data_IF_767457372843
#
_entry.id   IF_767457372843
#
_cell.length_a   1.000
_cell.length_b   1.000
_cell.length_c   1.000
_cell.angle_alpha   90.00
_cell.angle_beta   90.00
_cell.angle_gamma   90.00
#
_symmetry.space_group_name_H-M   'P 1'
#
loop_
_entity.id
_entity.type
_entity.pdbx_description
1 polymer ?
#
# COMPACT_ATOMS: atom_id res chain seq x y z
N UNK A 1 -4.33 4.82 23.99
CA UNK A 1 -5.62 4.09 22.56
C UNK A 1 -5.42 2.75 22.23
N UNK A 2 -6.14 2.46 21.92
CA UNK A 2 -5.69 0.31 22.08
C UNK A 2 -5.23 0.68 20.38
N UNK A 3 -4.22 -0.56 20.54
CA UNK A 3 -3.61 -0.80 19.38
C UNK A 3 -4.36 -2.29 18.68
N UNK A 4 -4.92 -2.00 17.63
CA UNK A 4 -5.64 -2.87 16.95
C UNK A 4 -5.05 -3.78 16.22
N UNK A 5 -3.98 -3.16 15.76
CA UNK A 5 -2.80 -3.66 15.04
C UNK A 5 -2.47 -5.19 15.32
N UNK A 6 -2.08 -4.66 16.58
CA UNK A 6 -1.49 -6.19 17.51
C UNK A 6 -2.30 -7.18 17.50
N UNK A 7 -3.69 -7.27 16.75
CA UNK A 7 -4.54 -8.65 16.56
C UNK A 7 -3.85 -9.17 15.64
N UNK A 8 -2.82 -8.27 14.46
CA UNK A 8 -2.18 -9.28 13.28
C UNK A 8 -1.23 -10.09 13.91
N UNK A 9 -0.91 -10.33 14.90
CA UNK A 9 0.08 -11.24 15.61
C UNK A 9 -0.71 -12.17 16.24
N UNK A 10 -1.85 -12.27 16.67
CA UNK A 10 -2.83 -13.34 17.67
C UNK A 10 -3.63 -13.89 16.78
N UNK A 11 -4.52 -13.33 15.64
CA UNK A 11 -5.61 -14.15 15.05
C UNK A 11 -5.38 -14.21 13.25
N UNK A 12 -5.95 -14.54 13.00
CA UNK A 12 -6.01 -14.04 11.66
C UNK A 12 -7.00 -13.53 11.08
N UNK A 13 -7.08 -12.66 10.16
CA UNK A 13 -7.75 -11.60 9.54
C UNK A 13 -8.94 -12.06 9.73
N UNK A 14 -8.94 -12.68 8.44
CA UNK A 14 -10.56 -13.16 8.50
C UNK A 14 -11.45 -14.02 9.53
N UNK A 15 -10.86 -14.33 10.39
CA UNK A 15 -11.48 -14.43 11.51
C UNK A 15 -12.35 -13.54 12.88
N UNK A 16 -11.71 -12.57 12.08
CA UNK A 16 -12.15 -11.01 13.25
C UNK A 16 -13.18 -10.57 12.86
N UNK A 17 -13.87 -9.74 13.71
CA UNK A 17 -15.56 -9.33 13.34
C UNK A 17 -14.80 -8.58 12.58
N UNK A 18 -15.98 -7.79 11.76
CA UNK A 18 -16.60 -6.48 10.81
C UNK A 18 -15.99 -5.30 11.34
N UNK A 19 -16.25 -5.05 12.83
CA UNK A 19 -16.05 -3.76 13.41
C UNK A 19 -14.38 -3.63 14.05
N UNK A 20 -13.97 -4.93 14.14
CA UNK A 20 -12.44 -4.91 14.42
C UNK A 20 -11.81 -4.81 13.41
N UNK A 21 -12.13 -5.47 12.69
CA UNK A 21 -11.16 -5.61 10.81
C UNK A 21 -11.21 -4.40 10.52
N UNK A 22 -12.24 -3.29 10.02
CA UNK A 22 -12.66 -1.94 10.00
C UNK A 22 -11.32 -0.95 11.28
N UNK A 23 -11.48 -1.60 12.80
CA UNK A 23 -10.66 -0.96 13.34
C UNK A 23 -9.19 -0.75 12.53
N UNK A 24 -8.52 -1.90 12.71
CA UNK A 24 -7.71 -2.41 12.15
C UNK A 24 -7.27 -1.94 11.02
N UNK A 25 -7.82 -1.72 9.68
CA UNK A 25 -7.66 -0.96 8.63
C UNK A 25 -7.37 0.59 8.75
N UNK A 26 -8.75 1.30 9.57
CA UNK A 26 -7.56 2.81 10.15
C UNK A 26 -6.67 3.10 10.50
N UNK A 27 -6.17 1.89 11.52
CA UNK A 27 -4.91 1.93 12.39
C UNK A 27 -3.93 1.78 11.31
N UNK A 28 -3.86 0.74 10.23
CA UNK A 28 -2.90 0.92 9.43
C UNK A 28 -3.00 1.72 8.20
N UNK A 29 -4.14 2.91 8.11
CA UNK A 29 -4.01 3.79 7.35
C UNK A 29 -3.30 5.13 8.08
N UNK A 30 -3.73 5.21 9.39
CA UNK A 30 -3.30 6.29 10.26
C UNK A 30 -1.73 6.04 10.02
N UNK A 31 -0.94 4.76 10.34
CA UNK A 31 0.27 4.35 10.23
C UNK A 31 0.74 4.44 8.74
N UNK A 32 0.20 4.38 7.88
CA UNK A 32 1.48 4.64 6.57
C UNK A 32 0.86 5.63 5.93
N UNK A 33 0.20 6.29 5.81
CA UNK A 33 -0.77 7.64 5.38
C UNK A 33 0.31 8.72 5.14
N UNK A 34 0.81 9.45 5.90
CA UNK A 34 1.77 10.16 6.12
C UNK A 34 3.34 9.96 5.19
N UNK A 35 3.80 8.71 5.58
CA UNK A 35 5.00 8.25 4.66
C UNK A 35 4.49 8.41 3.19
N UNK A 36 3.40 7.54 2.79
CA UNK A 36 3.05 7.40 1.04
C UNK A 36 2.46 9.18 0.72
N UNK A 37 1.87 10.12 1.56
CA UNK A 37 1.60 11.18 0.93
C UNK A 37 2.55 11.88 1.19
N UNK A 38 3.95 11.92 1.74
CA UNK A 38 5.16 12.79 1.69
C UNK A 38 6.01 12.30 -0.02
N UNK A 39 5.79 11.24 -0.42
CA UNK A 39 6.28 10.39 -1.37
C UNK A 39 5.70 10.93 -2.77
N UNK A 40 4.01 10.75 -3.13
CA UNK A 40 3.41 10.48 -3.78
C UNK A 40 2.48 12.11 -3.89
N UNK A 41 2.32 12.60 -3.02
CA UNK A 41 1.63 14.29 -3.57
C UNK A 41 0.27 14.32 -3.73
N UNK A 42 -0.28 13.32 -3.82
CA UNK A 42 -1.46 13.50 -4.62
C UNK A 42 -2.60 12.43 -3.37
N UNK A 43 -3.69 12.63 -3.02
CA UNK A 43 -4.57 12.02 -2.10
C UNK A 43 -5.03 10.98 -2.64
N UNK A 44 -5.39 10.44 -3.48
CA UNK A 44 -6.38 9.67 -4.26
C UNK A 44 -5.34 8.75 -4.43
N UNK A 45 -4.20 8.94 -4.99
CA UNK A 45 -2.87 7.73 -5.16
C UNK A 45 -2.87 7.31 -3.71
N UNK A 46 -2.96 8.11 -2.82
CA UNK A 46 -2.33 7.49 -1.20
C UNK A 46 -3.37 6.33 -1.06
N UNK A 47 -4.89 6.46 -1.41
CA UNK A 47 -5.81 5.63 -0.42
C UNK A 47 -5.49 4.66 -1.68
N UNK A 48 -5.15 4.38 -2.93
CA UNK A 48 -5.06 3.36 -4.04
C UNK A 48 -3.97 2.73 -3.24
N UNK A 49 -3.29 3.12 -2.96
CA UNK A 49 -1.83 2.42 -2.30
C UNK A 49 -1.77 2.14 -1.51
N UNK A 50 -2.98 2.54 -0.24
CA UNK A 50 -3.16 1.86 1.15
C UNK A 50 -4.10 0.58 1.04
N UNK A 51 -4.65 0.46 0.26
CA UNK A 51 -5.96 -0.18 -0.03
C UNK A 51 -4.79 -1.53 -0.40
N UNK A 52 -4.38 -0.95 -1.63
CA UNK A 52 -3.27 -2.05 -2.07
C UNK A 52 -2.36 -3.05 -1.82
N UNK A 53 -1.97 -1.91 -0.56
CA UNK A 53 -1.06 -2.56 0.50
C UNK A 53 -1.72 -3.08 1.63
N UNK A 54 -2.96 -2.86 2.46
CA UNK A 54 -3.74 -3.60 3.07
C UNK A 54 -3.82 -5.18 3.08
N UNK A 55 -4.05 -5.18 1.57
CA UNK A 55 -4.59 -6.48 1.10
C UNK A 55 -3.24 -7.98 0.85
N UNK A 56 -2.22 -7.38 0.72
CA UNK A 56 -0.99 -7.42 0.65
C UNK A 56 -0.52 -8.04 2.20
N UNK A 57 -1.07 -7.33 3.53
CA UNK A 57 -0.62 -7.69 4.47
C UNK A 57 -1.39 -8.51 5.17
N UNK A 58 -2.75 -8.40 4.73
CA UNK A 58 -3.62 -9.65 5.38
C UNK A 58 -3.14 -10.84 4.68
N UNK A 59 -3.36 -10.66 3.06
CA UNK A 59 -2.77 -12.29 2.51
C UNK A 59 -1.71 -12.63 3.05
N UNK A 60 -0.43 -11.64 3.26
CA UNK A 60 1.26 -12.34 3.30
C UNK A 60 1.70 -11.86 4.78
N UNK A 61 0.61 -11.71 5.67
CA UNK A 61 1.64 -11.82 7.13
C UNK A 61 2.55 -12.52 7.55
N UNK A 62 4.13 -12.57 7.71
CA UNK A 62 4.86 -13.10 8.66
C UNK A 62 4.16 -13.33 10.09
N UNK A 63 4.70 -14.48 10.43
CA UNK A 63 4.39 -14.44 12.54
C UNK A 63 5.52 -13.85 12.74
N UNK A 64 4.85 -12.53 13.55
CA UNK A 64 6.33 -11.84 14.05
C UNK A 64 5.87 -12.16 15.59
N UNK A 65 7.57 -12.01 15.95
CA UNK A 65 7.48 -12.18 17.52
C UNK A 65 7.70 -10.81 18.36
N UNK A 66 7.00 -9.71 18.06
CA UNK A 66 7.05 -8.21 18.82
C UNK A 66 6.38 -7.36 17.53
N UNK A 67 5.41 -6.29 18.76
CA UNK A 67 4.58 -5.13 17.57
C UNK A 67 5.98 -4.45 17.22
N UNK A 68 6.69 -4.32 17.36
CA UNK A 68 7.98 -3.42 16.64
C UNK A 68 8.26 -3.76 15.34
N UNK A 69 8.39 -5.83 15.20
CA UNK A 69 9.09 -6.21 13.74
C UNK A 69 7.78 -5.32 13.30
N UNK A 70 6.52 -6.49 13.33
CA UNK A 70 4.87 -6.18 12.53
C UNK A 70 4.89 -4.51 12.38
N UNK A 71 5.37 -3.55 13.10
CA UNK A 71 4.96 -2.53 12.03
C UNK A 71 6.12 -1.70 11.57
N UNK A 72 7.55 -1.97 11.81
CA UNK A 72 8.32 -2.12 10.85
C UNK A 72 8.02 -2.95 9.43
N UNK A 73 7.52 -4.10 9.32
CA UNK A 73 7.19 -5.02 8.49
C UNK A 73 6.21 -4.03 7.79
N UNK A 74 4.66 -3.57 8.47
CA UNK A 74 3.57 -3.00 7.57
C UNK A 74 4.13 -1.64 6.77
N UNK A 75 5.32 -1.10 7.42
CA UNK A 75 5.78 0.03 6.65
C UNK A 75 6.25 -0.24 5.79
N UNK A 76 7.09 -1.45 5.88
CA UNK A 76 8.28 -1.75 4.36
C UNK A 76 7.19 -2.38 3.29
N UNK A 77 5.49 -3.07 4.07
CA UNK A 77 4.77 -3.29 2.48
C UNK A 77 4.27 -2.28 2.39
N UNK A 78 3.80 -1.08 2.45
CA UNK A 78 2.94 0.31 2.27
C UNK A 78 4.47 0.63 0.96
N UNK A 79 6.31 1.24 1.84
CA UNK A 79 6.79 1.74 1.01
C UNK A 79 7.30 0.92 -0.48
N UNK A 80 7.16 -0.40 -0.31
CA UNK A 80 7.15 -1.48 -1.32
C UNK A 80 5.88 -0.86 -2.27
N UNK A 81 5.08 -0.85 -1.58
CA UNK A 81 3.49 -0.80 -2.62
C UNK A 81 3.65 0.40 -3.60
N UNK A 82 4.08 1.69 -2.34
CA UNK A 82 4.22 3.01 -3.12
C UNK A 82 5.80 3.07 -4.25
N UNK A 83 6.30 2.21 -3.73
CA UNK A 83 7.49 2.40 -5.19
C UNK A 83 7.46 1.66 -6.35
N UNK A 84 6.33 0.77 -6.43
CA UNK A 84 5.82 -0.35 -7.20
C UNK A 84 4.71 0.95 -7.83
N UNK A 85 3.72 1.56 -7.11
CA UNK A 85 3.26 2.41 -8.03
C UNK A 85 3.57 3.96 -8.69
N UNK A 86 4.91 4.07 -8.17
CA UNK A 86 5.44 5.14 -8.99
C UNK A 86 6.20 4.59 -10.50
N UNK A 87 6.29 3.12 -10.36
CA UNK A 87 6.95 2.59 -11.70
C UNK A 87 6.21 2.45 -12.47
N UNK A 88 5.00 1.64 -11.76
CA UNK A 88 3.62 1.57 -12.38
C UNK A 88 3.63 2.89 -13.80
N UNK A 89 3.67 4.47 -13.33
CA UNK A 89 3.46 5.65 -13.87
C UNK A 89 4.51 5.85 -14.87
N UNK A 90 5.94 5.71 -14.48
CA UNK A 90 6.70 5.87 -15.06
C UNK A 90 6.75 4.89 -16.66
N UNK A 91 6.39 3.66 -16.18
CA UNK A 91 6.49 3.14 -17.54
C UNK A 91 5.39 3.34 -18.17
N UNK A 92 4.36 3.35 -17.80
CA UNK A 92 3.07 4.16 -18.48
C UNK A 92 2.93 5.31 -19.26
N UNK A 93 3.94 6.64 -19.20
CA UNK A 93 4.11 7.23 -19.33
C UNK A 93 5.35 6.89 -20.91
N UNK A 94 6.76 6.17 -20.55
CA UNK A 94 6.94 5.94 -21.24
C UNK A 94 6.44 5.28 -22.53
N UNK A 95 5.78 4.22 -22.29
CA UNK A 95 4.96 3.26 -23.29
C UNK A 95 4.35 4.42 -24.20
N UNK A 96 3.15 5.29 -23.57
CA UNK A 96 2.60 6.30 -24.12
C UNK A 96 3.34 6.91 -25.02
N UNK A 97 4.23 7.30 -24.23
CA UNK A 97 5.43 8.60 -25.43
C UNK A 97 6.30 7.86 -26.63
N UNK A 98 6.58 6.74 -26.63
CA UNK A 98 6.72 5.42 -27.69
C UNK A 98 5.51 5.65 -28.57
N UNK A 99 4.61 5.42 -27.98
CA UNK A 99 3.61 4.80 -28.97
C UNK A 99 3.39 6.37 -29.81
N UNK A 100 2.99 7.31 -29.21
CA UNK A 100 2.81 8.79 -29.60
C UNK A 100 3.83 9.20 -30.80
N UNK A 101 5.17 9.12 -30.50
CA UNK A 101 6.58 9.13 -31.20
C UNK A 101 6.07 7.96 -32.81
N UNK A 102 5.83 6.89 -31.87
CA UNK A 102 5.57 6.30 -33.75
C UNK A 102 4.53 6.63 -34.61
N UNK A 103 3.28 6.98 -33.68
CA UNK A 103 2.35 7.69 -34.66
C UNK A 103 2.79 9.13 -35.40
N UNK A 104 3.35 9.70 -34.45
CA UNK A 104 3.82 11.16 -35.49
C UNK A 104 5.06 10.73 -36.32
N UNK A 105 5.53 9.33 -36.42
CA UNK A 105 6.68 9.27 -37.56
C UNK A 105 6.09 8.50 -38.50
N UNK A 106 5.25 8.36 -38.73
CA UNK A 106 3.85 7.05 -39.42
C UNK A 106 2.84 8.62 -40.62
N UNK A 107 2.86 9.49 -39.93
CA UNK A 107 1.73 10.87 -40.58
C UNK A 107 2.59 11.69 -41.18
N UNK A 108 3.80 11.40 -41.92
CA UNK A 108 4.89 11.90 -42.66
C UNK A 108 5.79 11.33 -43.53
#
# INVERSE_FOLDING_TARGET
MSNRLQLLLAADFADLSEPIQEEIYYEFYDLVYGQILYVVRDHAAVEDIIQESFIKVITSKPKFETESKMRGWLRVVAKNSTMNYLRKIKNTVTKWMSIVFLLMKRTW
#
